data_IF_755871742968
#
_entry.id   IF_755871742968
#
_cell.length_a   1.000
_cell.length_b   1.000
_cell.length_c   1.000
_cell.angle_alpha   90.00
_cell.angle_beta   90.00
_cell.angle_gamma   90.00
#
_symmetry.space_group_name_H-M   'P 1'
#
loop_
_entity.id
_entity.type
_entity.pdbx_description
1 polymer ?
#
# COMPACT_ATOMS: atom_id res chain seq x y z
N UNK A 1 1.70 22.40 -15.42
CA UNK A 1 0.62 21.86 -14.31
C UNK A 1 1.56 20.64 -13.41
N UNK A 2 1.86 20.47 -12.40
CA UNK A 2 2.92 19.79 -11.41
C UNK A 2 2.25 18.89 -11.19
N UNK A 3 1.89 17.58 -11.59
CA UNK A 3 1.25 16.99 -11.05
C UNK A 3 1.34 15.40 -10.73
N UNK A 4 2.09 15.59 -9.80
CA UNK A 4 2.25 14.64 -8.43
C UNK A 4 3.24 13.46 -9.22
N UNK A 5 4.34 13.66 -9.01
CA UNK A 5 5.38 12.60 -8.23
C UNK A 5 5.29 12.82 -6.85
N UNK A 6 4.01 12.11 -6.33
CA UNK A 6 4.56 12.50 -4.57
C UNK A 6 5.58 11.36 -4.02
N UNK A 7 6.22 12.65 -3.40
CA UNK A 7 7.75 11.43 -2.90
C UNK A 7 6.70 10.50 -1.37
N UNK A 8 5.69 10.76 -1.06
CA UNK A 8 5.26 10.39 -0.34
C UNK A 8 4.59 9.15 -0.48
N UNK A 9 4.18 8.62 -1.98
CA UNK A 9 3.74 6.96 -2.12
C UNK A 9 5.06 6.21 -1.97
N UNK A 10 6.43 5.90 -2.43
CA UNK A 10 7.27 5.27 -1.91
C UNK A 10 7.46 4.93 -0.31
N UNK A 11 7.22 5.82 0.30
CA UNK A 11 7.18 5.96 2.26
C UNK A 11 5.94 5.37 2.65
N UNK A 12 4.50 5.46 2.14
CA UNK A 12 3.45 4.82 2.22
C UNK A 12 3.42 3.65 2.17
N UNK A 13 3.79 2.99 1.04
CA UNK A 13 4.22 1.52 0.31
C UNK A 13 5.04 1.01 1.25
N UNK A 14 5.98 1.36 1.94
CA UNK A 14 7.48 0.70 2.83
C UNK A 14 6.82 0.77 4.59
N UNK A 15 5.43 2.07 4.64
CA UNK A 15 5.21 1.56 6.02
C UNK A 15 4.02 0.84 5.96
N UNK A 16 2.88 0.97 4.86
CA UNK A 16 1.92 -0.74 4.55
C UNK A 16 2.75 -2.02 4.86
N UNK A 17 4.04 -2.11 4.23
CA UNK A 17 4.64 -3.18 4.09
C UNK A 17 5.45 -3.27 5.28
N UNK A 18 5.75 -2.50 6.17
CA UNK A 18 5.87 -3.04 8.32
C UNK A 18 5.10 -3.32 8.65
N UNK A 19 4.33 -2.49 8.29
CA UNK A 19 2.71 -2.82 9.35
C UNK A 19 2.13 -4.25 8.92
N UNK A 20 2.17 -4.77 7.77
CA UNK A 20 1.84 -6.30 7.22
C UNK A 20 2.85 -7.06 8.47
N UNK A 21 4.29 -7.16 7.91
CA UNK A 21 5.27 -7.77 8.42
C UNK A 21 5.22 -7.88 10.04
N UNK A 22 4.61 -6.58 10.83
CA UNK A 22 4.40 -6.35 12.09
C UNK A 22 3.27 -7.29 12.34
N UNK A 23 2.26 -7.22 11.89
CA UNK A 23 0.89 -8.29 11.97
C UNK A 23 0.89 -9.74 11.79
N UNK A 24 1.76 -9.84 10.34
CA UNK A 24 2.18 -11.66 10.59
C UNK A 24 2.83 -12.39 11.69
N UNK A 25 3.76 -11.14 12.62
CA UNK A 25 4.78 -12.01 13.24
C UNK A 25 3.55 -11.69 14.59
N UNK A 26 2.44 -10.95 14.67
CA UNK A 26 1.79 -11.07 15.82
C UNK A 26 0.72 -11.67 15.42
N UNK A 27 0.45 -12.08 14.20
CA UNK A 27 -0.43 -13.84 14.08
C UNK A 27 0.02 -15.13 14.76
N UNK A 28 1.47 -14.61 15.04
CA UNK A 28 1.80 -16.19 15.50
C UNK A 28 1.63 -16.19 16.73
N UNK A 29 1.64 -15.76 17.75
CA UNK A 29 1.28 -15.46 18.98
C UNK A 29 -0.50 -16.23 19.39
N UNK A 30 -0.48 -16.99 20.47
CA UNK A 30 -1.37 -17.71 20.26
C UNK A 30 -2.60 -17.14 21.17
N UNK A 31 -2.39 -15.89 21.77
CA UNK A 31 -3.58 -14.87 21.86
C UNK A 31 -4.18 -14.42 21.45
N UNK A 32 -4.21 -14.03 19.97
CA UNK A 32 -4.60 -13.11 19.27
C UNK A 32 -5.53 -13.63 18.58
N UNK A 33 -6.57 -12.67 18.58
CA UNK A 33 -8.19 -12.78 17.82
C UNK A 33 -7.80 -12.65 16.51
N UNK A 34 -7.81 -13.83 15.76
CA UNK A 34 -7.67 -13.84 14.14
C UNK A 34 -8.16 -13.22 13.68
N UNK A 35 -9.49 -13.02 14.22
CA UNK A 35 -10.99 -12.37 13.05
C UNK A 35 -10.67 -10.68 13.00
N UNK A 36 -9.84 -10.57 14.03
CA UNK A 36 -9.54 -9.00 13.83
C UNK A 36 -8.18 -8.75 13.19
N UNK A 37 -7.41 -10.01 12.73
CA UNK A 37 -6.15 -10.31 12.40
C UNK A 37 -6.67 -9.93 10.62
N UNK A 38 -7.50 -10.92 10.75
CA UNK A 38 -7.78 -10.99 8.76
C UNK A 38 -8.13 -9.75 8.69
N UNK A 39 -9.43 -9.02 9.06
CA UNK A 39 -9.77 -7.58 8.50
C UNK A 39 -8.93 -6.76 8.55
N UNK A 40 -8.09 -6.42 9.11
CA UNK A 40 -6.57 -5.59 8.98
C UNK A 40 -5.95 -6.34 7.70
N UNK A 41 -5.14 -7.41 7.48
CA UNK A 41 -4.94 -7.65 6.14
C UNK A 41 -5.36 -7.22 5.53
N UNK A 42 -6.46 -7.45 5.12
CA UNK A 42 -7.83 -7.14 3.98
C UNK A 42 -7.92 -5.67 3.72
N UNK A 43 -7.28 -5.30 4.84
CA UNK A 43 -7.32 -3.95 4.45
C UNK A 43 -6.07 -3.27 4.15
N UNK A 44 -5.35 -3.58 4.84
CA UNK A 44 -3.99 -3.46 4.10
C UNK A 44 -3.55 -3.57 2.84
N UNK A 45 -4.06 -4.85 2.52
CA UNK A 45 -4.39 -5.25 0.75
C UNK A 45 -5.36 -4.19 -0.20
N UNK A 46 -6.22 -4.08 0.38
CA UNK A 46 -6.67 -2.77 -0.64
C UNK A 46 -6.51 -1.90 -0.77
N UNK A 47 -5.79 -1.10 0.32
CA UNK A 47 -4.77 -0.14 0.54
C UNK A 47 -3.80 0.02 -0.38
N UNK A 48 -2.85 -1.33 -0.70
CA UNK A 48 -1.53 -1.51 -1.19
C UNK A 48 -1.87 -1.37 -2.59
N UNK A 49 -3.18 -2.31 -3.02
CA UNK A 49 -3.53 -2.41 -4.13
C UNK A 49 -4.12 -1.30 -5.11
N UNK A 50 -4.67 0.07 -4.21
CA UNK A 50 -4.98 0.89 -4.78
C UNK A 50 -3.91 2.07 -4.71
N UNK A 51 -2.66 1.97 -3.99
CA UNK A 51 -1.35 2.54 -4.20
C UNK A 51 -0.80 2.01 -5.76
N UNK A 52 -0.89 0.83 -5.91
CA UNK A 52 0.03 0.44 -7.13
C UNK A 52 -0.91 0.85 -8.44
N UNK A 53 -2.26 0.91 -8.17
CA UNK A 53 -2.96 0.87 -9.20
C UNK A 53 -2.38 2.54 -9.39
N UNK A 54 -2.52 3.58 -8.73
CA UNK A 54 -1.92 5.04 -8.98
C UNK A 54 -0.72 5.03 -9.45
N UNK A 55 0.40 4.26 -9.18
CA UNK A 55 1.91 4.35 -9.17
C UNK A 55 1.67 3.79 -11.24
N UNK A 56 1.07 2.99 -11.37
CA UNK A 56 0.28 2.36 -12.93
C UNK A 56 0.10 3.42 -13.94
N UNK A 57 -1.09 3.91 -13.42
CA UNK A 57 -1.72 5.31 -13.60
C UNK A 57 -0.84 6.53 -13.81
N UNK A 58 -0.16 6.66 -12.93
CA UNK A 58 1.03 8.08 -13.18
C UNK A 58 2.31 7.40 -14.49
N UNK A 59 2.73 6.03 -14.34
CA UNK A 59 4.03 5.66 -15.11
C UNK A 59 3.18 5.52 -16.67
N UNK A 60 1.55 5.24 -16.68
CA UNK A 60 1.53 5.14 -18.11
C UNK A 60 1.38 6.70 -18.51
N UNK A 61 0.19 7.31 -17.99
CA UNK A 61 0.56 9.03 -18.12
C UNK A 61 1.91 9.40 -18.40
N UNK A 62 2.77 9.26 -18.17
CA UNK A 62 4.20 9.49 -18.13
C UNK A 62 4.76 8.88 -19.48
N UNK A 63 4.72 7.92 -20.09
CA UNK A 63 4.98 7.18 -21.60
C UNK A 63 3.69 7.61 -22.30
N UNK A 64 2.89 7.85 -22.34
CA UNK A 64 1.51 8.70 -23.18
C UNK A 64 2.41 10.29 -23.40
N UNK A 65 3.33 11.10 -22.53
CA UNK A 65 3.70 12.13 -22.44
C UNK A 65 1.70 12.54 -22.36
N UNK A 66 1.16 12.41 -21.41
CA UNK A 66 0.10 13.15 -20.74
C UNK A 66 0.64 13.66 -19.67
N UNK A 67 1.32 14.31 -19.17
CA UNK A 67 2.14 14.84 -18.14
C UNK A 67 2.14 16.09 -18.61
N UNK A 68 1.91 17.67 -18.20
CA UNK A 68 1.37 18.98 -18.71
C UNK A 68 1.43 19.62 -16.99
#
# INVERSE_FOLDING_TARGET
MQTRYSNALPELRFSLNLLYVGRFLLGMQPSVNNEQVDTFDERIEDVTDELVATELLHEAAVLVGDVD
#
